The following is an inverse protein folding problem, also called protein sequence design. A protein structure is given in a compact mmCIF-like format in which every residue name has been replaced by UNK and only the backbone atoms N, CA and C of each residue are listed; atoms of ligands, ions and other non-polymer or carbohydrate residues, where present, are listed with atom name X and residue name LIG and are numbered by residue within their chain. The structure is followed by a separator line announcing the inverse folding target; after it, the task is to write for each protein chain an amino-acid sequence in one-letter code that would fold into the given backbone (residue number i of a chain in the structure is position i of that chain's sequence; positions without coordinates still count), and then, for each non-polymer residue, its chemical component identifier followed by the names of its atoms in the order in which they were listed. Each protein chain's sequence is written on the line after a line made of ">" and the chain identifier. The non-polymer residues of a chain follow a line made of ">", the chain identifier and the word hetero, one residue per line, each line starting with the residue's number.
data_IF_383422545811
#
_entry.id   IF_383422545811
#
_cell.length_a   1.000
_cell.length_b   1.000
_cell.length_c   1.000
_cell.angle_alpha   90.00
_cell.angle_beta   90.00
_cell.angle_gamma   90.00
#
_symmetry.space_group_name_H-M   'P 1'
#
loop_
_entity.id
_entity.type
_entity.pdbx_description
1 polymer ?
#
# COMPACT_ATOMS: atom_id res chain seq x y z
N UNK A 1 5.40 -2.08 -7.83
CA UNK A 1 4.43 -1.03 -7.78
C UNK A 1 4.62 0.09 -6.83
N UNK A 2 4.68 -0.29 -5.84
CA UNK A 2 5.23 0.10 -4.47
C UNK A 2 5.99 0.78 -4.38
N UNK A 3 6.39 2.01 -4.00
CA UNK A 3 7.84 2.80 -3.64
C UNK A 3 8.32 1.97 -2.27
N UNK A 4 9.27 2.51 -2.61
CA UNK A 4 10.74 2.15 -1.48
C UNK A 4 10.13 2.33 -0.08
N UNK A 5 9.51 3.51 -0.02
CA UNK A 5 9.27 3.60 1.93
C UNK A 5 7.85 2.42 1.92
N UNK A 6 6.75 2.78 1.49
CA UNK A 6 5.29 1.70 1.09
C UNK A 6 6.02 0.16 1.71
N UNK A 7 7.29 -0.10 0.59
CA UNK A 7 8.01 -1.18 1.07
C UNK A 7 8.19 -1.68 2.22
N UNK A 8 9.07 -0.78 2.64
CA UNK A 8 9.89 -0.33 3.55
C UNK A 8 8.95 -0.04 5.23
N UNK A 9 7.96 0.28 5.05
CA UNK A 9 6.74 0.41 5.83
C UNK A 9 6.09 -1.27 6.01
N UNK A 10 6.10 -1.26 5.26
CA UNK A 10 5.29 -3.12 5.04
C UNK A 10 6.45 -4.05 5.91
N UNK A 11 7.38 -3.96 5.65
CA UNK A 11 8.48 -5.17 6.56
C UNK A 11 8.13 -4.82 7.76
N UNK A 12 8.32 -3.13 8.47
CA UNK A 12 7.92 -2.98 9.62
C UNK A 12 7.14 -3.30 9.99
N UNK A 13 5.28 -3.42 9.70
CA UNK A 13 4.73 -3.38 10.32
C UNK A 13 4.58 -5.41 10.64
N UNK A 14 5.83 -6.06 10.17
CA UNK A 14 5.57 -7.44 10.19
C UNK A 14 6.45 -7.62 11.31
N UNK A 15 7.40 -6.58 12.04
CA UNK A 15 8.94 -6.42 12.87
C UNK A 15 7.89 -6.20 14.26
N UNK A 16 6.82 -5.35 14.25
CA UNK A 16 5.89 -5.48 15.54
C UNK A 16 5.35 -6.34 16.12
N UNK A 17 5.40 -7.71 15.58
CA UNK A 17 4.64 -8.55 16.41
C UNK A 17 6.09 -9.79 16.12
N UNK A 18 6.76 -9.81 15.31
CA UNK A 18 7.95 -11.22 15.11
C UNK A 18 9.32 -10.51 15.18
N UNK A 19 10.17 -11.36 15.30
CA UNK A 19 11.85 -10.81 15.70
C UNK A 19 12.20 -10.54 14.25
N UNK A 20 13.04 -10.54 14.07
CA UNK A 20 14.09 -9.86 13.04
C UNK A 20 14.22 -11.60 12.19
N UNK A 21 14.69 -12.44 13.35
CA UNK A 21 14.77 -13.72 12.62
C UNK A 21 13.76 -14.26 11.81
N UNK A 22 12.69 -13.96 12.50
CA UNK A 22 11.42 -14.60 12.51
C UNK A 22 11.01 -14.53 11.37
N UNK A 23 11.12 -13.31 10.70
CA UNK A 23 11.13 -12.25 9.66
C UNK A 23 11.89 -12.54 8.68
N UNK A 24 13.34 -12.77 8.69
CA UNK A 24 14.18 -13.37 7.64
C UNK A 24 13.71 -14.89 7.32
N UNK A 25 13.10 -16.01 8.16
CA UNK A 25 13.03 -17.39 7.93
C UNK A 25 11.57 -16.77 7.33
N UNK A 26 10.58 -16.16 7.51
CA UNK A 26 9.20 -16.46 6.85
C UNK A 26 9.97 -16.00 5.49
N UNK A 27 10.27 -14.59 5.05
CA UNK A 27 10.81 -14.05 4.28
C UNK A 27 11.60 -14.75 2.69
N UNK A 28 12.05 -15.63 3.40
CA UNK A 28 13.49 -16.21 2.74
C UNK A 28 14.69 -15.49 2.44
N UNK A 29 15.16 -14.85 3.60
CA UNK A 29 16.34 -13.69 3.07
C UNK A 29 16.91 -13.82 4.28
N UNK A 30 18.24 -13.47 4.42
CA UNK A 30 19.35 -12.97 5.54
C UNK A 30 18.78 -11.86 6.53
N UNK A 31 19.07 -12.57 7.75
CA UNK A 31 18.99 -11.14 8.79
C UNK A 31 19.47 -9.63 8.63
N UNK A 32 20.72 -9.76 8.07
CA UNK A 32 21.05 -8.96 7.28
C UNK A 32 20.51 -7.54 6.59
N UNK A 33 19.93 -8.41 5.43
CA UNK A 33 18.69 -8.01 4.43
C UNK A 33 17.44 -7.37 5.36
N UNK A 34 16.82 -8.19 6.45
CA UNK A 34 15.52 -7.38 7.15
C UNK A 34 16.32 -6.23 7.64
N UNK A 35 17.50 -5.91 8.28
CA UNK A 35 18.19 -5.00 8.86
C UNK A 35 18.02 -3.33 7.79
N UNK A 36 19.14 -4.16 6.50
CA UNK A 36 18.78 -3.29 5.73
C UNK A 36 17.55 -2.55 4.96
N UNK A 37 16.80 -3.12 4.97
CA UNK A 37 14.96 -2.99 4.66
C UNK A 37 14.92 -1.82 5.96
N UNK A 38 14.77 -2.48 6.94
CA UNK A 38 14.42 -1.32 8.27
C UNK A 38 14.90 -0.34 8.31
N UNK A 39 15.96 -0.18 8.11
CA UNK A 39 16.80 1.40 7.76
C UNK A 39 16.59 1.96 6.25
N UNK A 40 15.89 1.87 5.51
CA UNK A 40 15.86 1.86 4.46
C UNK A 40 17.39 1.94 3.36
N UNK A 41 17.87 1.40 3.62
CA UNK A 41 19.43 1.20 2.56
C UNK A 41 19.33 0.32 1.19
N UNK A 42 17.78 -0.47 1.52
CA UNK A 42 17.62 -1.67 0.46
C UNK A 42 15.86 -1.88 0.65
N UNK A 43 15.41 -2.05 -0.53
CA UNK A 43 14.06 -2.18 -0.27
C UNK A 43 13.19 -3.77 -0.49
N UNK A 44 12.73 -4.20 -0.04
CA UNK A 44 12.12 -6.07 -0.77
C UNK A 44 12.00 -5.91 -1.91
N UNK A 45 12.00 -6.57 -2.35
CA UNK A 45 11.65 -7.13 -3.59
C UNK A 45 10.02 -7.40 -3.78
N UNK A 46 9.63 -7.83 -5.04
CA UNK A 46 8.53 -8.15 -5.31
C UNK A 46 8.02 -9.25 -4.73
N UNK A 47 8.89 -10.27 -5.07
CA UNK A 47 8.30 -11.81 -4.56
C UNK A 47 8.80 -12.03 -2.90
N UNK A 48 9.88 -10.89 -2.17
CA UNK A 48 9.52 -10.93 -1.10
C UNK A 48 8.83 -9.92 -0.49
N UNK A 49 8.12 -9.11 -1.04
CA UNK A 49 6.76 -8.63 -0.44
C UNK A 49 5.63 -9.15 -0.43
N UNK A 50 5.56 -9.99 -2.17
CA UNK A 50 4.48 -11.10 -2.12
C UNK A 50 4.23 -12.33 -0.65
N UNK A 51 5.30 -13.00 -0.34
CA UNK A 51 5.77 -13.80 0.81
C UNK A 51 5.24 -12.84 2.54
N UNK A 52 5.67 -11.66 2.44
CA UNK A 52 4.91 -11.01 3.57
C UNK A 52 3.91 -10.73 3.20
N UNK A 53 2.90 -10.25 2.20
CA UNK A 53 1.54 -10.19 2.06
C UNK A 53 0.64 -11.42 2.59
N UNK A 54 1.52 -12.84 2.42
CA UNK A 54 1.12 -14.08 2.49
C UNK A 54 0.39 -14.59 3.65
N UNK A 55 1.29 -13.92 4.65
CA UNK A 55 1.51 -14.36 6.05
C UNK A 55 1.02 -13.48 7.24
N UNK A 56 0.58 -12.29 6.34
CA UNK A 56 -0.03 -11.46 7.50
C UNK A 56 -1.31 -11.44 8.21
N UNK A 57 -1.43 -11.33 9.39
CA UNK A 57 -2.80 -11.56 10.38
C UNK A 57 -3.85 -10.53 9.84
N UNK A 58 -4.89 -10.42 10.21
CA UNK A 58 -6.17 -9.77 10.04
C UNK A 58 -5.67 -8.47 10.44
N UNK A 59 -5.34 -8.32 11.89
CA UNK A 59 -5.02 -6.54 12.00
C UNK A 59 -3.51 -5.90 11.21
N UNK A 60 -2.38 -6.78 11.13
CA UNK A 60 -1.37 -6.71 9.81
C UNK A 60 -2.14 -6.31 8.50
N UNK A 61 -2.84 -7.06 7.76
CA UNK A 61 -3.82 -7.09 6.76
C UNK A 61 -4.32 -5.37 6.49
N UNK A 62 -4.61 -5.08 7.73
CA UNK A 62 -5.78 -3.83 7.54
C UNK A 62 -4.61 -2.71 7.43
N UNK A 63 -3.94 -2.70 8.27
CA UNK A 63 -2.68 -2.12 8.64
C UNK A 63 -1.93 -1.36 7.01
N UNK A 64 -1.27 -2.68 6.58
CA UNK A 64 -0.46 -2.69 4.85
C UNK A 64 -1.90 -2.24 4.19
N UNK A 65 -2.84 -2.91 3.98
CA UNK A 65 -3.80 -2.07 2.79
C UNK A 65 -3.84 -0.74 3.17
N UNK A 66 -3.84 -0.11 3.90
CA UNK A 66 -4.29 1.32 4.43
C UNK A 66 -2.92 2.06 3.65
N UNK A 67 -1.30 1.20 4.32
CA UNK A 67 -0.34 1.62 3.58
C UNK A 67 0.01 1.90 1.97
N UNK A 68 -0.38 0.41 1.42
CA UNK A 68 -0.67 0.28 0.10
C UNK A 68 -1.59 1.49 -0.55
N UNK A 69 -2.62 1.50 -0.04
CA UNK A 69 -3.92 2.79 -0.41
C UNK A 69 -3.03 4.19 -0.53
N UNK A 70 -2.47 4.30 0.55
CA UNK A 70 -1.67 5.63 0.55
C UNK A 70 -1.06 5.85 -0.07
N UNK A 71 0.00 5.05 -0.98
CA UNK A 71 1.06 5.29 -1.74
C UNK A 71 0.19 5.01 -2.87
N UNK A 72 -0.84 4.47 -2.83
CA UNK A 72 -1.19 4.53 -4.36
C UNK A 72 -2.15 5.80 -4.85
N UNK A 73 -2.41 6.21 -4.23
CA UNK A 73 -3.53 7.66 -3.84
C UNK A 73 -2.29 8.52 -3.99
N UNK A 74 -1.05 9.40 -3.18
CA UNK A 74 -0.27 9.93 -3.70
C UNK A 74 0.57 9.99 -5.05
N UNK A 75 0.73 8.69 -5.66
CA UNK A 75 1.10 8.72 -6.53
C UNK A 75 0.31 9.01 -7.84
N UNK A 76 -1.08 8.67 -7.64
CA UNK A 76 -2.63 9.05 -8.32
C UNK A 76 -2.40 10.54 -8.53
N UNK A 77 -2.48 11.42 -6.97
CA UNK A 77 -2.41 12.89 -6.86
C UNK A 77 -1.21 13.61 -7.98
N UNK A 78 0.18 12.96 -7.92
CA UNK A 78 1.28 13.44 -8.30
C UNK A 78 0.95 13.60 -9.85
N UNK A 79 0.37 12.04 -10.41
CA UNK A 79 0.17 12.05 -11.55
C UNK A 79 -1.00 12.88 -12.14
N UNK A 80 -2.13 13.18 -11.66
CA UNK A 80 -3.11 14.22 -11.76
C UNK A 80 -2.16 15.79 -12.15
N UNK A 81 -1.66 16.28 -11.25
CA UNK A 81 -1.72 17.17 -11.12
C UNK A 81 -0.49 17.28 -11.93
N UNK A 82 0.87 16.44 -12.66
CA UNK A 82 1.73 16.41 -13.73
C UNK A 82 1.05 16.73 -15.12
N UNK A 83 0.04 16.26 -15.27
CA UNK A 83 -0.64 15.82 -16.70
C UNK A 83 -1.82 16.90 -16.37
N UNK A 84 -2.07 17.94 -15.45
CA UNK A 84 -3.15 18.91 -15.39
C UNK A 84 -2.08 20.22 -15.91
N UNK A 85 -0.63 20.19 -15.30
CA UNK A 85 0.08 21.08 -15.70
C UNK A 85 0.35 20.85 -17.06
N UNK A 86 0.29 20.08 -18.06
CA UNK A 86 0.63 19.80 -19.41
C UNK A 86 -0.17 19.65 -20.01
N UNK A 87 -1.46 19.67 -19.55
CA UNK A 87 -3.00 19.66 -20.67
C UNK A 87 -3.26 18.96 -20.95
N UNK A 88 -2.68 17.55 -20.71
CA UNK A 88 -2.87 16.34 -20.85
C UNK A 88 -4.23 15.62 -20.24
N UNK A 89 -5.01 16.24 -19.78
CA UNK A 89 -5.91 15.58 -19.01
C UNK A 89 -7.35 15.06 -19.98
N UNK A 90 -7.47 13.79 -20.69
CA UNK A 90 -8.55 13.78 -21.55
C UNK A 90 -9.26 12.83 -20.50
N UNK A 91 -10.66 13.28 -21.24
CA UNK A 91 -12.28 12.96 -20.77
C UNK A 91 -12.31 11.38 -20.61
N UNK A 92 -11.25 10.70 -21.24
CA UNK A 92 -11.68 9.07 -21.01
C UNK A 92 -10.89 9.04 -19.86
N UNK A 93 -10.07 9.63 -19.59
CA UNK A 93 -9.26 9.23 -18.20
C UNK A 93 -10.22 9.80 -16.98
N UNK A 94 -10.79 10.70 -16.82
CA UNK A 94 -11.93 10.98 -15.76
C UNK A 94 -12.86 10.16 -15.80
N UNK A 95 -13.54 9.38 -17.63
CA UNK A 95 -14.55 8.40 -16.83
C UNK A 95 -14.05 6.90 -16.38
N UNK A 96 -13.10 6.73 -16.33
CA UNK A 96 -12.47 5.43 -16.01
C UNK A 96 -11.89 5.63 -14.86
N UNK A 97 -11.62 6.99 -14.18
CA UNK A 97 -11.76 7.38 -12.81
C UNK A 97 -12.85 7.07 -12.08
N UNK A 98 -13.88 7.97 -12.20
CA UNK A 98 -15.31 7.67 -11.92
C UNK A 98 -16.09 6.74 -12.00
N UNK A 99 -15.64 5.87 -13.00
CA UNK A 99 -16.15 4.26 -13.06
C UNK A 99 -15.44 3.34 -11.93
N UNK A 100 -14.17 3.44 -11.09
CA UNK A 100 -13.51 3.56 -10.41
C UNK A 100 -14.25 3.89 -9.00
N UNK A 101 -14.06 4.85 -8.63
CA UNK A 101 -14.80 5.64 -7.79
C UNK A 101 -16.43 4.84 -7.30
N UNK A 102 -16.66 5.14 -8.26
CA UNK A 102 -18.40 4.32 -8.52
C UNK A 102 -18.64 2.98 -7.92
N UNK A 103 -17.59 2.23 -8.29
CA UNK A 103 -17.21 0.84 -7.78
C UNK A 103 -16.95 0.70 -6.15
N UNK A 104 -16.06 1.22 -6.00
CA UNK A 104 -15.70 1.66 -4.93
C UNK A 104 -16.98 2.04 -3.72
N UNK A 105 -17.53 2.68 -4.30
CA UNK A 105 -18.72 3.20 -3.09
C UNK A 105 -20.20 2.37 -3.41
N UNK A 106 -20.19 1.02 -3.79
CA UNK A 106 -21.02 0.37 -4.09
C UNK A 106 -20.43 -0.89 -3.76
N UNK A 107 -19.19 -1.20 -3.03
CA UNK A 107 -18.49 -2.22 -2.15
C UNK A 107 -18.68 -1.96 -0.39
N UNK A 108 -18.94 -0.37 -0.71
CA UNK A 108 -18.73 0.18 0.76
C UNK A 108 -20.41 -0.13 1.79
N UNK A 109 -20.52 -0.45 2.61
CA UNK A 109 -21.43 -0.78 3.54
C UNK A 109 -22.47 0.56 3.48
N UNK A 110 -23.77 0.86 3.25
CA UNK A 110 -24.01 1.92 2.97
C UNK A 110 -23.72 3.18 4.38
N UNK A 111 -23.04 4.12 3.90
CA UNK A 111 -23.12 4.77 5.34
C UNK A 111 -24.96 5.16 5.85
N UNK A 112 -25.20 4.70 6.60
CA UNK A 112 -26.80 4.75 7.23
C UNK A 112 -26.12 6.05 8.07
N UNK A 113 -26.69 7.15 7.34
CA UNK A 113 -26.38 8.54 8.10
C UNK A 113 -27.63 8.86 9.49
N UNK A 114 -26.67 8.74 10.15
CA UNK A 114 -27.00 8.92 11.55
C UNK A 114 -27.33 10.37 11.49
N UNK A 115 -29.04 10.37 11.51
CA UNK A 115 -29.68 11.88 11.30
C UNK A 115 -29.55 11.88 12.95
N UNK A 116 -29.24 13.05 13.73
CA UNK A 116 -28.81 13.10 14.74
C UNK A 116 -30.02 14.14 14.85
N UNK A 117 -31.50 14.07 16.20
CA UNK A 117 -32.22 14.41 15.55
C UNK A 117 -32.22 16.10 16.98
#
# INVERSE_FOLDING_TARGET
>A
MLSKDARRSIINVMLYKRSLKEVSDILGVTPASISKYKSGLMHPSDDTLRRALDVLDGEELRIVARIIFNDLYSGLQEFIAWTSSNTLIENEMIEKLEKLANKISSLAPKRTKIIVQ
#
